data_IF_861318468064
#
_entry.id   IF_861318468064
#
_cell.length_a   1.000
_cell.length_b   1.000
_cell.length_c   1.000
_cell.angle_alpha   90.00
_cell.angle_beta   90.00
_cell.angle_gamma   90.00
#
_symmetry.space_group_name_H-M   'P 1'
#
loop_
_entity.id
_entity.type
_entity.pdbx_description
1 polymer ?
#
# COMPACT_ATOMS: atom_id res chain seq x y z
N UNK A 1 1.60 0.78 1.07
CA UNK A 1 0.73 1.49 -0.38
C UNK A 1 1.01 -0.70 -1.03
N UNK A 2 0.38 -1.06 -1.82
CA UNK A 2 0.48 -2.30 -2.58
C UNK A 2 -0.40 -2.74 -3.78
N UNK A 3 -0.15 -3.16 -4.57
CA UNK A 3 -1.01 -3.27 -5.85
C UNK A 3 -1.72 -4.34 -5.55
N UNK A 4 -2.97 -4.32 -5.32
CA UNK A 4 -4.12 -4.87 -5.29
C UNK A 4 -4.10 -6.39 -6.16
N UNK A 5 -3.95 -7.64 -5.14
CA UNK A 5 -4.42 -9.23 -5.70
C UNK A 5 -2.92 -9.41 -6.71
N UNK A 6 -1.75 -8.47 -6.80
CA UNK A 6 -0.30 -8.84 -7.44
C UNK A 6 0.36 -8.44 -6.80
N UNK A 7 1.68 -9.43 -6.71
CA UNK A 7 2.84 -9.45 -6.29
C UNK A 7 3.59 -7.94 -6.20
N UNK A 8 3.82 -7.19 -5.32
CA UNK A 8 4.22 -5.73 -5.40
C UNK A 8 4.93 -5.35 -4.08
N UNK A 9 6.17 -4.52 -4.39
CA UNK A 9 6.93 -3.94 -3.21
C UNK A 9 6.10 -3.32 -2.28
N UNK A 10 5.76 -3.38 -1.04
CA UNK A 10 5.48 -2.48 -0.13
C UNK A 10 6.20 -1.14 -0.08
N UNK A 11 5.39 0.02 -0.03
CA UNK A 11 5.61 1.36 -0.13
C UNK A 11 5.26 2.14 1.21
N UNK A 12 6.12 2.19 1.66
CA UNK A 12 5.64 3.27 3.25
C UNK A 12 5.85 4.83 3.20
N UNK A 13 4.51 5.26 3.35
CA UNK A 13 5.16 6.63 3.52
C UNK A 13 5.08 7.65 4.94
N UNK A 14 6.05 8.02 5.74
CA UNK A 14 6.26 8.53 6.86
C UNK A 14 5.24 10.05 6.73
N UNK A 15 4.63 10.08 8.02
CA UNK A 15 3.46 11.41 8.01
C UNK A 15 4.89 12.37 9.15
N UNK A 16 4.45 13.37 9.22
CA UNK A 16 5.03 14.27 10.68
C UNK A 16 4.01 14.21 11.88
N UNK A 17 4.26 14.15 13.00
CA UNK A 17 3.45 13.80 14.32
C UNK A 17 2.47 15.05 14.44
N UNK A 18 1.17 13.94 14.08
CA UNK A 18 -0.38 14.66 13.89
C UNK A 18 -0.83 15.29 12.58
N UNK A 19 -0.32 14.73 11.79
CA UNK A 19 -0.58 14.61 10.39
C UNK A 19 -1.65 13.28 10.16
N UNK A 20 -2.44 13.18 9.27
CA UNK A 20 -3.27 12.44 8.64
C UNK A 20 -3.54 12.26 7.42
N UNK A 21 -3.99 11.34 6.32
CA UNK A 21 -3.67 10.96 5.35
C UNK A 21 -4.28 12.05 4.35
N UNK A 22 -5.63 13.04 5.11
CA UNK A 22 -6.38 13.85 4.58
C UNK A 22 -5.19 15.27 4.12
N UNK A 23 -4.17 14.85 5.23
CA UNK A 23 -2.78 16.21 5.22
C UNK A 23 -2.34 16.02 4.14
N UNK A 24 -1.93 14.74 3.55
CA UNK A 24 -1.39 14.05 2.63
C UNK A 24 -1.39 14.86 0.92
N UNK A 25 -0.59 15.90 -0.02
CA UNK A 25 -0.58 15.83 -1.41
C UNK A 25 -1.45 15.14 -2.38
N UNK A 26 -1.90 15.06 -2.86
CA UNK A 26 -2.14 14.15 -3.94
C UNK A 26 -1.66 13.56 -4.79
N UNK A 27 0.04 14.42 -5.07
CA UNK A 27 0.53 14.18 -6.10
C UNK A 27 1.71 13.41 -5.42
N UNK A 28 2.19 13.33 -4.48
CA UNK A 28 2.63 12.55 -3.26
C UNK A 28 1.98 10.97 -3.04
N UNK A 29 0.54 10.56 -3.26
CA UNK A 29 -0.17 9.88 -3.22
C UNK A 29 0.20 9.18 -4.05
N UNK A 30 0.22 10.05 -5.62
CA UNK A 30 -0.06 9.43 -7.16
C UNK A 30 1.40 9.00 -6.94
N UNK A 31 2.61 9.38 -6.80
CA UNK A 31 3.91 9.14 -6.12
C UNK A 31 3.79 7.75 -6.16
N UNK A 32 3.39 7.84 -4.90
CA UNK A 32 3.47 6.17 -3.92
C UNK A 32 3.03 4.61 -4.93
N UNK A 33 1.66 5.55 -5.44
CA UNK A 33 0.81 4.54 -6.45
C UNK A 33 1.80 4.31 -7.59
N UNK A 34 2.42 5.28 -8.07
CA UNK A 34 3.28 5.25 -9.38
C UNK A 34 4.69 4.08 -9.38
N UNK A 35 5.22 4.69 -7.88
CA UNK A 35 6.24 3.44 -7.80
C UNK A 35 6.12 2.82 -6.86
N UNK A 36 4.83 2.05 -6.64
CA UNK A 36 4.54 0.25 -6.33
C UNK A 36 4.10 -0.39 -7.61
N UNK A 37 3.65 0.64 -8.13
CA UNK A 37 3.36 -0.42 -9.88
C UNK A 37 3.94 -0.35 -10.36
N UNK A 38 5.45 0.47 -10.43
CA UNK A 38 6.84 0.36 -10.95
C UNK A 38 7.31 -1.10 -10.19
N UNK A 39 7.05 -1.01 -9.28
CA UNK A 39 7.80 -2.13 -8.41
C UNK A 39 6.69 -3.54 -8.32
N UNK A 40 5.89 -3.62 -9.06
CA UNK A 40 5.52 -5.33 -9.01
C UNK A 40 5.94 -5.35 -10.58
N UNK A 41 5.28 -7.07 -10.13
CA UNK A 41 6.16 -7.91 -11.13
C UNK A 41 5.54 -8.13 -12.01
N UNK A 42 3.94 -8.39 -11.96
CA UNK A 42 3.15 -8.13 -13.09
C UNK A 42 2.32 -6.93 -13.19
N UNK A 43 2.27 -5.71 -12.10
CA UNK A 43 1.26 -5.08 -12.36
C UNK A 43 2.72 -3.78 -13.03
N UNK A 44 3.58 -3.47 -12.78
CA UNK A 44 4.28 -2.75 -13.93
C UNK A 44 4.25 -2.62 -15.82
N UNK A 45 3.64 -3.91 -15.62
CA UNK A 45 3.35 -4.06 -17.58
C UNK A 45 1.58 -3.79 -17.95
N UNK A 46 0.83 -4.06 -16.08
CA UNK A 46 -0.41 -3.34 -16.70
C UNK A 46 -0.36 -1.84 -17.06
N UNK A 47 -1.94 -1.72 -18.45
CA UNK A 47 -2.26 -0.49 -18.06
C UNK A 47 -2.82 0.31 -17.11
N UNK A 48 -3.58 -0.62 -16.26
CA UNK A 48 -4.18 0.29 -15.04
C UNK A 48 -4.21 -0.93 -13.90
N UNK A 49 -3.92 -0.67 -12.41
CA UNK A 49 -4.02 -1.16 -11.54
C UNK A 49 -4.61 -0.25 -10.59
N UNK A 50 -5.02 -1.27 -9.59
CA UNK A 50 -5.44 -0.74 -8.76
C UNK A 50 -4.70 -0.78 -7.41
N UNK A 51 -4.03 0.51 -6.54
CA UNK A 51 -3.34 0.32 -5.58
C UNK A 51 -3.73 0.64 -4.21
N UNK A 52 -3.66 -0.16 -3.24
CA UNK A 52 -4.29 -0.51 -1.93
C UNK A 52 -3.71 0.70 -0.75
N UNK A 53 -4.29 1.24 0.16
CA UNK A 53 -3.30 1.93 1.20
C UNK A 53 -4.10 1.67 2.46
N UNK A 54 -2.99 1.87 3.56
CA UNK A 54 -4.13 1.80 4.91
C UNK A 54 -2.51 2.54 6.20
N UNK A 55 -3.16 2.23 7.22
CA UNK A 55 -2.39 3.27 8.00
C UNK A 55 -1.63 1.69 8.39
N UNK A 56 -0.39 1.95 9.06
CA UNK A 56 0.68 0.95 9.29
C UNK A 56 0.39 0.12 10.33
N UNK A 57 -1.14 0.45 11.44
CA UNK A 57 -1.66 0.26 12.42
C UNK A 57 -3.12 -0.87 12.15
N UNK A 58 -2.79 -0.80 10.95
CA UNK A 58 -4.01 -1.89 10.65
C UNK A 58 -3.30 -3.18 9.97
N UNK A 59 -1.61 -3.24 9.81
CA UNK A 59 -0.95 -4.34 9.07
C UNK A 59 -1.26 -5.69 10.59
N UNK A 60 -1.59 -6.49 9.73
CA UNK A 60 -1.42 -7.87 10.72
C UNK A 60 -0.46 -9.09 10.46
N UNK A 61 0.36 -8.84 10.99
CA UNK A 61 1.06 -10.45 10.40
C UNK A 61 0.96 -11.19 11.60
N UNK A 62 1.11 -12.66 11.13
CA UNK A 62 1.21 -13.84 12.06
C UNK A 62 2.00 -14.52 11.44
N UNK A 63 2.51 -15.61 12.81
CA UNK A 63 3.91 -16.23 12.46
C UNK A 63 3.60 -16.95 11.70
N UNK A 64 2.77 -17.81 11.41
CA UNK A 64 1.97 -18.54 10.17
C UNK A 64 2.36 -17.92 8.83
N UNK A 65 2.03 -16.76 8.49
CA UNK A 65 2.46 -16.27 7.55
C UNK A 65 3.63 -15.94 6.64
N UNK A 66 3.72 -16.40 5.34
CA UNK A 66 4.97 -16.38 4.32
C UNK A 66 5.34 -14.87 4.50
N UNK A 67 7.01 -14.99 4.19
CA UNK A 67 7.57 -14.33 3.80
C UNK A 67 7.01 -12.87 2.94
N UNK A 68 6.66 -11.65 3.60
CA UNK A 68 6.00 -10.67 2.57
C UNK A 68 4.41 -10.70 2.32
N UNK A 69 3.89 -12.23 2.98
CA UNK A 69 2.15 -11.95 3.01
C UNK A 69 2.54 -11.39 4.24
N UNK A 70 0.89 -10.23 4.25
CA UNK A 70 0.61 -9.43 5.09
C UNK A 70 -1.28 -9.58 4.90
N UNK A 71 -1.70 -9.39 6.44
CA UNK A 71 -3.02 -9.65 6.38
C UNK A 71 -3.52 -8.01 7.22
N UNK A 72 -4.94 -7.66 7.25
CA UNK A 72 -5.43 -6.67 7.78
C UNK A 72 -6.15 -7.05 9.30
N UNK A 73 -6.06 -5.86 10.22
CA UNK A 73 -6.96 -5.92 10.94
C UNK A 73 -8.31 -5.84 11.15
N UNK A 74 -8.92 -4.89 10.39
CA UNK A 74 -10.10 -4.05 9.45
C UNK A 74 -9.76 -3.90 7.97
N UNK A 75 -10.89 -4.66 7.31
CA UNK A 75 -11.19 -4.43 5.62
C UNK A 75 -11.58 -3.22 5.36
N UNK A 76 -12.28 -2.77 6.30
CA UNK A 76 -12.50 -1.04 6.28
C UNK A 76 -11.79 0.02 6.05
N UNK A 77 -10.67 -0.53 6.88
CA UNK A 77 -9.72 0.59 6.90
C UNK A 77 -8.68 0.51 5.49
N UNK A 78 -8.72 0.03 4.70
CA UNK A 78 -8.15 -0.07 3.28
C UNK A 78 -8.83 1.02 2.15
N UNK A 79 -8.54 1.66 1.98
CA UNK A 79 -8.51 2.98 1.00
C UNK A 79 -7.98 2.31 -0.48
N UNK A 80 -8.38 2.44 -1.82
CA UNK A 80 -7.95 1.96 -2.78
C UNK A 80 -7.86 3.56 -3.59
#
# INVERSE_FOLDING_TARGET
FHVDKLSSAHVYLRLHKGQTVDDIPKEVLIDCAHLVKANSIQGCKMNNVNVVYTPWTNLKKTADMDVGQIGFHRQKDVSV
#
